data_IF_393340049678
#
_entry.id   IF_393340049678
#
_cell.length_a   1.000
_cell.length_b   1.000
_cell.length_c   1.000
_cell.angle_alpha   90.00
_cell.angle_beta   90.00
_cell.angle_gamma   90.00
#
_symmetry.space_group_name_H-M   'P 1'
#
loop_
_entity.id
_entity.type
_entity.pdbx_description
1 polymer ?
#
# COMPACT_ATOMS: atom_id res chain seq x y z
N UNK A 1 2.83 11.49 -12.02
CA UNK A 1 3.58 11.66 -11.16
C UNK A 1 3.63 9.90 -9.69
N UNK A 2 4.73 10.48 -8.82
CA UNK A 2 4.71 9.17 -7.93
C UNK A 2 4.15 10.02 -6.25
N UNK A 3 3.50 8.64 -5.61
CA UNK A 3 3.36 9.07 -3.80
C UNK A 3 3.93 7.90 -3.45
N UNK A 4 4.69 8.42 -2.35
CA UNK A 4 4.88 6.93 -1.13
C UNK A 4 4.38 7.31 0.02
N UNK A 5 3.77 6.29 -0.04
CA UNK A 5 2.66 5.82 1.72
C UNK A 5 3.67 5.49 2.33
N UNK A 6 3.80 5.44 3.45
CA UNK A 6 4.77 5.04 4.57
C UNK A 6 3.78 4.10 6.28
N UNK A 7 3.88 2.63 5.72
CA UNK A 7 3.38 1.82 6.33
C UNK A 7 3.89 1.98 7.53
N UNK A 8 3.40 1.95 8.83
CA UNK A 8 3.73 1.89 10.32
C UNK A 8 3.55 0.86 10.85
N UNK A 9 4.56 -0.21 11.64
CA UNK A 9 4.06 -1.23 12.20
C UNK A 9 4.07 -0.67 13.84
N UNK A 10 3.07 -0.15 14.54
CA UNK A 10 3.56 -0.05 16.01
C UNK A 10 3.05 -1.17 16.74
N UNK A 11 3.27 -0.96 18.32
CA UNK A 11 3.29 -1.43 19.47
C UNK A 11 3.73 -3.10 19.78
N UNK A 12 4.68 -3.19 18.29
CA UNK A 12 5.60 -4.45 18.31
C UNK A 12 6.26 -4.77 17.37
N UNK A 13 7.57 -5.63 17.26
CA UNK A 13 8.15 -5.62 15.86
C UNK A 13 8.89 -7.12 16.40
N UNK A 14 8.29 -8.03 17.02
CA UNK A 14 8.81 -9.29 17.25
C UNK A 14 8.08 -10.08 16.02
N UNK A 15 8.59 -10.84 15.71
CA UNK A 15 8.32 -12.11 14.52
C UNK A 15 8.49 -11.16 12.90
N UNK A 16 8.19 -11.77 11.92
CA UNK A 16 7.63 -11.59 10.55
C UNK A 16 6.30 -11.43 10.17
N UNK A 17 6.08 -10.40 9.71
CA UNK A 17 4.36 -9.98 9.25
C UNK A 17 4.28 -9.79 8.01
N UNK A 18 3.40 -10.56 6.97
CA UNK A 18 2.89 -9.66 6.07
C UNK A 18 1.55 -8.90 6.08
N UNK A 19 1.81 -7.84 5.43
CA UNK A 19 0.94 -6.96 5.24
C UNK A 19 0.25 -6.44 3.64
N UNK A 20 -0.92 -7.15 3.59
CA UNK A 20 -1.31 -6.83 1.95
C UNK A 20 -2.23 -5.52 2.28
N UNK A 21 -2.16 -5.29 0.61
CA UNK A 21 -2.35 -3.98 0.31
C UNK A 21 -3.34 -3.98 -0.90
N UNK A 22 -4.41 -2.98 -1.15
CA UNK A 22 -4.78 -2.39 -2.90
C UNK A 22 -5.17 -1.47 -2.50
N UNK A 23 -5.37 -0.47 -3.93
CA UNK A 23 -5.91 0.72 -4.28
C UNK A 23 -7.14 0.34 -4.71
N UNK A 24 -8.24 1.59 -4.15
CA UNK A 24 -9.59 1.66 -4.70
C UNK A 24 -9.68 3.19 -5.47
N UNK A 25 -10.40 3.14 -6.66
CA UNK A 25 -10.91 4.01 -6.94
C UNK A 25 -11.84 4.78 -6.03
N UNK A 26 -12.07 6.25 -6.27
CA UNK A 26 -13.32 6.77 -5.44
C UNK A 26 -13.75 7.43 -6.87
N UNK A 27 -13.55 9.09 -6.43
CA UNK A 27 -13.48 10.31 -7.75
C UNK A 27 -12.57 9.98 -9.03
N UNK A 28 -11.59 9.57 -8.48
CA UNK A 28 -10.33 9.17 -9.13
C UNK A 28 -10.50 7.69 -10.45
N UNK A 29 -10.30 7.52 -11.86
CA UNK A 29 -10.67 6.21 -11.91
C UNK A 29 -9.20 5.40 -12.02
N UNK A 30 -9.14 4.20 -11.96
CA UNK A 30 -7.95 3.52 -11.85
C UNK A 30 -7.55 3.22 -13.44
N UNK A 31 -6.65 3.69 -13.86
CA UNK A 31 -5.85 3.25 -15.12
C UNK A 31 -5.88 4.74 -16.05
N UNK A 32 -6.61 5.95 -15.53
CA UNK A 32 -6.33 6.81 -16.10
C UNK A 32 -5.86 8.01 -15.17
N UNK A 33 -6.07 7.72 -14.05
CA UNK A 33 -5.59 9.23 -13.07
C UNK A 33 -4.34 8.42 -12.61
N UNK A 34 -5.03 7.12 -11.89
CA UNK A 34 -3.94 6.22 -11.28
C UNK A 34 -3.49 5.11 -11.57
N UNK A 35 -2.70 4.31 -11.32
CA UNK A 35 -2.09 2.66 -11.74
C UNK A 35 -2.55 2.03 -10.48
N UNK A 36 -3.54 0.92 -11.15
CA UNK A 36 -4.34 0.09 -9.80
C UNK A 36 -2.94 -0.59 -8.99
N UNK A 37 -2.85 -0.92 -7.81
CA UNK A 37 -1.74 -1.57 -7.10
C UNK A 37 -2.00 -2.25 -5.94
N UNK A 38 -1.73 -3.50 -6.09
CA UNK A 38 -2.12 -4.53 -4.88
C UNK A 38 -0.38 -5.16 -4.57
N UNK A 39 -0.48 -5.92 -3.24
CA UNK A 39 0.67 -6.20 -3.23
C UNK A 39 1.05 -6.73 -1.35
N UNK A 40 1.70 -6.90 -1.39
CA UNK A 40 2.28 -7.39 0.04
C UNK A 40 3.25 -6.73 0.75
N UNK A 41 3.89 -6.75 1.80
CA UNK A 41 4.83 -6.06 2.89
C UNK A 41 5.20 -6.84 3.09
N UNK A 42 6.46 -7.64 3.33
CA UNK A 42 7.25 -8.35 4.91
C UNK A 42 8.02 -7.31 5.62
N UNK A 43 7.16 -6.79 6.86
CA UNK A 43 7.87 -6.84 8.19
C UNK A 43 8.64 -7.83 8.34
N UNK A 44 10.18 -7.72 8.52
CA UNK A 44 11.37 -8.36 9.18
C UNK A 44 10.89 -8.23 10.84
N UNK A 45 11.51 -9.09 11.20
CA UNK A 45 12.24 -8.76 13.27
C UNK A 45 12.38 -7.85 12.80
N UNK A 46 11.74 -6.75 14.18
CA UNK A 46 12.85 -5.30 14.05
C UNK A 46 12.40 -4.22 13.01
N UNK A 47 12.06 -4.19 11.83
CA UNK A 47 11.36 -3.57 11.06
C UNK A 47 10.15 -2.78 11.38
N UNK A 48 9.67 -1.68 11.73
CA UNK A 48 8.80 -0.57 11.75
C UNK A 48 8.00 0.04 10.65
N UNK A 49 8.49 0.17 9.66
CA UNK A 49 8.31 0.94 8.96
C UNK A 49 8.27 0.13 7.05
N UNK A 50 7.49 0.35 6.43
CA UNK A 50 7.86 0.21 4.85
C UNK A 50 7.17 1.10 4.08
N UNK A 51 7.27 1.28 2.58
CA UNK A 51 7.05 2.15 1.96
C UNK A 51 6.30 1.42 0.72
N UNK A 52 5.30 2.37 -0.12
CA UNK A 52 4.36 1.60 -1.11
C UNK A 52 4.69 2.87 -1.88
N UNK A 53 5.08 2.71 -3.12
CA UNK A 53 5.09 3.36 -4.13
C UNK A 53 3.92 3.17 -5.35
N UNK A 54 2.97 4.31 -4.97
CA UNK A 54 1.86 4.25 -6.03
C UNK A 54 2.34 5.24 -7.31
N UNK A 55 1.73 4.77 -8.52
CA UNK A 55 2.04 5.77 -10.04
C UNK A 55 0.58 6.68 -10.17
N UNK A 56 0.61 7.99 -10.10
CA UNK A 56 -0.44 8.93 -10.48
C UNK A 56 -0.30 8.92 -12.46
N UNK A 57 -1.24 8.99 -12.42
CA UNK A 57 -1.60 9.23 -14.51
C UNK A 57 -2.04 10.88 -14.44
N UNK A 58 -1.51 11.29 -15.48
CA UNK A 58 -1.86 12.75 -15.03
C UNK A 58 -2.34 13.11 -16.84
N UNK A 59 -2.78 14.05 -17.17
CA UNK A 59 -3.57 14.07 -18.83
C UNK A 59 -3.79 15.28 -18.39
N UNK A 60 -4.53 15.79 -20.07
CA UNK A 60 -4.56 16.90 -20.18
C UNK A 60 -6.00 17.76 -20.19
N UNK A 61 -6.94 16.87 -19.59
CA UNK A 61 -8.20 17.59 -19.34
C UNK A 61 -8.45 17.90 -18.71
N UNK A 62 -9.24 19.41 -18.12
CA UNK A 62 -9.09 19.92 -16.83
C UNK A 62 -10.61 19.61 -16.27
N UNK A 63 -9.49 19.15 -14.96
CA UNK A 63 -10.27 18.17 -13.75
C UNK A 63 -10.70 18.69 -12.20
N UNK A 64 -11.40 18.63 -11.94
CA UNK A 64 -11.54 18.57 -10.44
C UNK A 64 -10.35 18.04 -9.04
N UNK A 65 -10.75 17.78 -8.20
CA UNK A 65 -9.97 17.38 -7.15
C UNK A 65 -10.34 15.89 -7.17
N UNK A 66 -9.61 15.26 -7.32
CA UNK A 66 -9.82 13.40 -7.35
C UNK A 66 -9.15 13.01 -6.04
N UNK A 67 -10.00 11.73 -5.88
CA UNK A 67 -9.86 10.69 -4.62
C UNK A 67 -9.79 9.20 -4.91
N UNK A 68 -8.70 8.46 -4.51
CA UNK A 68 -8.76 7.19 -4.41
C UNK A 68 -8.39 6.87 -2.99
N UNK A 69 -8.40 5.78 -2.92
CA UNK A 69 -7.78 4.78 -1.53
C UNK A 69 -6.72 3.98 -1.78
N UNK A 70 -5.97 4.05 -0.57
CA UNK A 70 -5.12 2.59 -0.25
C UNK A 70 -5.50 1.71 0.84
N UNK A 71 -5.67 0.54 0.60
CA UNK A 71 -7.06 -0.49 1.81
C UNK A 71 -6.06 -1.25 1.78
N UNK A 72 -5.43 -1.45 3.53
CA UNK A 72 -4.51 -2.54 4.11
C UNK A 72 -5.90 -3.30 4.56
N UNK A 73 -5.67 -4.87 3.61
CA UNK A 73 -6.96 -5.54 3.54
C UNK A 73 -6.38 -6.74 4.64
N UNK A 74 -4.86 -7.39 4.81
CA UNK A 74 -4.86 -8.32 5.58
C UNK A 74 -3.46 -7.62 6.56
N UNK A 75 -3.62 -8.36 7.49
CA UNK A 75 -2.24 -8.76 8.22
C UNK A 75 -1.73 -9.92 8.68
N UNK A 76 -1.06 -11.06 8.81
CA UNK A 76 -0.81 -11.96 8.64
C UNK A 76 0.74 -11.99 9.81
N UNK A 77 0.88 -13.13 10.73
CA UNK A 77 2.04 -13.51 11.05
C UNK A 77 2.70 -14.70 9.94
N UNK A 78 3.67 -14.31 9.92
CA UNK A 78 4.39 -15.25 9.06
C UNK A 78 4.80 -16.64 9.85
N UNK A 79 4.11 -17.84 10.29
CA UNK A 79 4.36 -18.93 10.55
C UNK A 79 5.05 -19.55 10.34
N UNK A 80 6.55 -19.27 11.01
CA UNK A 80 7.78 -20.02 11.17
C UNK A 80 7.23 -21.65 11.64
N UNK A 81 6.92 -22.82 10.67
CA UNK A 81 6.19 -23.81 10.73
C UNK A 81 8.10 -24.35 10.45
N UNK A 82 8.31 -25.06 11.72
CA UNK A 82 9.96 -25.94 11.53
C UNK A 82 10.93 -26.26 10.54
N UNK A 83 12.15 -25.29 11.30
CA UNK A 83 13.72 -26.31 11.48
C UNK A 83 13.64 -26.88 12.60
#
# INVERSE_FOLDING_TARGET
GTVNVTVNRSFGSLGRVWVTYETSGDTAISGMDFVQASGRLLFTPGQTSQQITLSIQDDSLPEGPEMFFINITKAELVNQSAV
#
